data_IF_524161246198
#
_entry.id   IF_524161246198
#
_cell.length_a   1.000
_cell.length_b   1.000
_cell.length_c   1.000
_cell.angle_alpha   90.00
_cell.angle_beta   90.00
_cell.angle_gamma   90.00
#
_symmetry.space_group_name_H-M   'P 1'
#
loop_
_entity.id
_entity.type
_entity.pdbx_description
1 polymer ?
#
# COMPACT_ATOMS: atom_id res chain seq x y z
N UNK A 1 26.90 -1.04 17.88
CA UNK A 1 26.57 0.58 18.26
C UNK A 1 25.77 0.44 18.98
N UNK A 2 25.48 1.13 20.26
CA UNK A 2 23.98 1.07 21.39
C UNK A 2 23.69 2.71 20.83
N UNK A 3 22.29 2.52 20.61
CA UNK A 3 21.81 3.54 20.45
C UNK A 3 21.44 4.34 21.49
N UNK A 4 21.81 5.69 21.97
CA UNK A 4 21.24 6.12 23.19
C UNK A 4 20.31 7.49 22.80
N UNK A 5 19.00 7.44 23.58
CA UNK A 5 18.10 8.61 23.13
C UNK A 5 17.46 9.20 24.26
N UNK A 6 17.86 10.58 25.13
CA UNK A 6 16.91 11.08 25.99
C UNK A 6 15.73 11.87 25.64
N UNK A 7 14.59 11.68 26.52
CA UNK A 7 13.39 12.09 25.77
C UNK A 7 13.28 12.78 26.96
N UNK A 8 12.61 14.36 27.03
CA UNK A 8 11.85 14.96 28.06
C UNK A 8 10.39 14.34 28.31
N UNK A 9 10.46 14.39 29.25
CA UNK A 9 8.49 13.69 29.55
C UNK A 9 7.44 14.40 28.68
N UNK A 10 7.67 15.87 28.11
CA UNK A 10 6.46 16.75 27.47
C UNK A 10 6.66 16.01 26.29
N UNK A 11 7.96 15.24 25.20
CA UNK A 11 7.95 14.09 24.31
C UNK A 11 7.51 13.11 24.13
N UNK A 12 6.56 12.19 25.20
CA UNK A 12 6.28 11.28 25.58
C UNK A 12 5.30 11.45 24.74
N UNK A 13 4.20 9.97 24.40
CA UNK A 13 2.93 10.25 23.57
C UNK A 13 2.14 9.93 24.81
N UNK A 14 0.78 11.01 24.31
CA UNK A 14 -0.14 11.19 25.16
C UNK A 14 -0.74 10.10 26.12
N UNK A 15 -0.10 9.02 26.47
CA UNK A 15 -0.49 7.59 27.16
C UNK A 15 0.97 7.53 28.20
N UNK A 16 1.28 8.21 27.89
CA UNK A 16 3.03 7.95 28.76
C UNK A 16 3.71 6.38 28.55
N UNK A 17 3.88 6.25 27.28
CA UNK A 17 3.91 4.59 26.86
C UNK A 17 5.74 5.03 27.29
N UNK A 18 6.12 4.01 28.06
CA UNK A 18 7.73 4.33 27.93
C UNK A 18 8.41 2.99 26.86
N UNK A 19 8.10 2.77 25.76
CA UNK A 19 8.81 1.28 24.83
C UNK A 19 9.58 2.22 24.46
N UNK A 20 10.80 2.14 24.06
CA UNK A 20 12.00 2.50 23.71
C UNK A 20 11.87 2.98 22.85
N UNK A 21 11.23 1.56 22.08
CA UNK A 21 11.65 1.37 20.66
C UNK A 21 10.43 2.35 19.62
N UNK A 22 9.24 3.58 20.62
CA UNK A 22 9.00 4.35 20.06
C UNK A 22 9.48 5.91 19.85
N UNK A 23 10.63 5.86 20.64
CA UNK A 23 11.28 6.95 20.80
C UNK A 23 12.71 6.40 19.77
N UNK A 24 12.81 5.75 19.24
CA UNK A 24 13.89 5.50 17.89
C UNK A 24 14.29 6.83 17.47
N UNK A 25 15.17 7.46 16.98
CA UNK A 25 15.23 8.54 16.65
C UNK A 25 15.50 8.45 14.82
N UNK A 26 15.76 6.85 14.36
CA UNK A 26 15.61 6.61 13.24
C UNK A 26 14.16 6.28 12.35
N UNK A 27 13.28 6.36 13.46
CA UNK A 27 11.34 6.35 12.80
C UNK A 27 10.93 7.89 12.37
N UNK A 28 11.89 8.93 12.73
CA UNK A 28 11.73 10.18 12.05
C UNK A 28 12.95 10.22 10.66
N UNK A 29 12.51 10.61 9.50
CA UNK A 29 13.30 11.38 8.74
C UNK A 29 13.80 12.70 9.24
N UNK A 30 14.99 12.94 9.33
CA UNK A 30 15.68 14.47 9.24
C UNK A 30 15.59 14.98 7.88
N UNK A 31 14.66 15.65 7.82
CA UNK A 31 13.88 16.56 6.84
C UNK A 31 13.65 18.00 7.17
N UNK A 32 14.03 19.22 6.45
CA UNK A 32 13.78 20.33 6.98
C UNK A 32 11.88 20.32 7.07
N UNK A 33 11.32 20.40 8.10
CA UNK A 33 10.10 20.16 7.93
C UNK A 33 9.51 21.37 7.23
N UNK A 34 9.93 22.47 6.57
CA UNK A 34 9.56 23.96 5.88
C UNK A 34 9.72 23.51 4.29
N UNK A 35 10.40 22.47 4.10
CA UNK A 35 10.37 21.53 2.86
C UNK A 35 9.56 20.43 2.62
N UNK A 36 8.68 20.16 3.29
CA UNK A 36 8.01 19.17 3.26
C UNK A 36 6.59 19.20 3.52
N UNK A 37 5.71 18.19 3.31
CA UNK A 37 4.55 18.41 3.59
C UNK A 37 4.00 16.60 3.84
N UNK A 38 3.37 16.64 4.99
CA UNK A 38 2.59 15.47 5.85
C UNK A 38 2.20 14.53 4.60
N UNK A 39 1.72 12.79 4.53
CA UNK A 39 1.65 12.32 3.81
C UNK A 39 0.02 12.09 3.68
N UNK A 40 -0.70 12.43 5.20
CA UNK A 40 -2.26 12.70 5.38
C UNK A 40 -2.33 14.32 4.67
N UNK A 41 -1.78 15.11 4.37
CA UNK A 41 -2.13 16.53 3.75
C UNK A 41 -2.22 15.97 1.97
N UNK A 42 -2.46 15.29 1.99
CA UNK A 42 -2.66 14.21 0.19
C UNK A 42 -3.24 13.61 0.08
N UNK A 43 -3.48 12.50 0.86
CA UNK A 43 -4.08 11.58 1.12
C UNK A 43 -4.82 10.64 2.04
N UNK A 44 -6.09 10.16 2.44
CA UNK A 44 -6.80 9.50 3.71
C UNK A 44 -6.67 8.11 3.45
N UNK A 45 -6.75 7.65 4.88
CA UNK A 45 -6.59 6.37 5.13
C UNK A 45 -7.91 5.39 4.97
N UNK A 46 -8.41 4.95 4.02
CA UNK A 46 -9.39 4.30 4.38
C UNK A 46 -10.17 3.55 4.69
N UNK A 47 -11.11 3.12 5.63
CA UNK A 47 -11.38 2.02 7.31
C UNK A 47 -12.59 1.28 6.68
N UNK A 48 -12.85 1.70 5.53
CA UNK A 48 -14.19 0.66 5.41
C UNK A 48 -14.19 -0.96 4.94
N UNK A 49 -14.60 -1.67 6.05
CA UNK A 49 -14.74 -2.38 6.29
C UNK A 49 -15.84 -3.23 5.80
N UNK A 50 -15.66 -4.54 5.01
CA UNK A 50 -16.62 -5.34 4.34
C UNK A 50 -17.09 -6.64 5.01
N UNK A 51 -17.47 -7.44 6.04
CA UNK A 51 -17.95 -8.73 6.18
C UNK A 51 -17.96 -9.64 5.18
N UNK A 52 -17.98 -10.53 4.85
CA UNK A 52 -18.57 -11.74 4.11
C UNK A 52 -20.03 -12.15 4.34
N UNK A 53 -20.32 -11.91 3.35
CA UNK A 53 -22.29 -12.22 3.26
C UNK A 53 -22.55 -12.62 1.81
N UNK A 54 -23.79 -13.33 1.24
CA UNK A 54 -23.99 -13.85 -0.06
C UNK A 54 -24.58 -12.61 -1.08
N UNK A 55 -24.97 -11.30 -0.25
CA UNK A 55 -25.23 -10.00 -0.98
C UNK A 55 -24.24 -9.32 -1.67
N UNK A 56 -22.79 -9.80 -1.48
CA UNK A 56 -21.83 -9.10 -1.42
C UNK A 56 -21.71 -9.35 -3.29
N UNK A 57 -21.71 -10.45 -3.85
CA UNK A 57 -22.14 -11.20 -4.97
C UNK A 57 -20.03 -11.46 -5.52
N UNK A 58 -19.81 -11.31 -6.63
CA UNK A 58 -18.45 -11.77 -6.80
C UNK A 58 -17.90 -10.91 -6.44
N UNK A 59 -16.14 -11.12 -5.66
CA UNK A 59 -15.47 -10.25 -4.94
C UNK A 59 -13.65 -11.17 -5.72
N UNK A 60 -13.20 -9.71 -5.71
CA UNK A 60 -11.76 -10.10 -5.83
C UNK A 60 -11.21 -9.35 -4.63
N UNK A 61 -10.49 -10.55 -4.30
CA UNK A 61 -10.00 -10.16 -3.02
C UNK A 61 -8.20 -10.60 -3.00
N UNK A 62 -7.37 -9.13 -2.64
CA UNK A 62 -5.93 -8.79 -2.63
C UNK A 62 -5.69 -9.12 -1.26
N UNK A 63 -4.81 -10.01 -1.39
CA UNK A 63 -3.92 -10.25 0.32
C UNK A 63 -2.28 -9.89 -0.44
N UNK A 64 -1.77 -9.74 0.93
CA UNK A 64 -0.54 -9.04 1.21
C UNK A 64 0.69 -9.69 0.09
N UNK A 65 0.41 -10.72 -0.18
CA UNK A 65 1.90 -11.37 -0.99
C UNK A 65 1.33 -10.95 -2.63
N UNK A 66 0.24 -10.30 -2.63
CA UNK A 66 -0.46 -9.96 -4.29
C UNK A 66 0.09 -8.58 -4.55
N UNK A 67 0.70 -7.43 -3.25
CA UNK A 67 1.41 -6.43 -3.56
C UNK A 67 2.49 -6.61 -3.57
N UNK A 68 3.44 -6.22 -4.56
CA UNK A 68 4.73 -6.15 -4.77
C UNK A 68 5.33 -4.84 -5.53
N UNK A 69 6.54 -4.32 -4.92
CA UNK A 69 6.66 -3.22 -5.65
C UNK A 69 6.24 -2.04 -6.68
N UNK A 70 4.55 -1.63 -6.19
CA UNK A 70 4.20 -1.03 -6.96
C UNK A 70 2.72 -1.38 -7.61
N UNK A 71 2.71 -2.80 -8.10
CA UNK A 71 1.86 -3.58 -8.75
C UNK A 71 1.36 -4.50 -8.16
N UNK A 72 0.03 -4.94 -8.31
CA UNK A 72 -0.42 -6.03 -7.90
C UNK A 72 0.26 -7.35 -9.05
N UNK A 73 0.46 -8.06 -8.21
CA UNK A 73 1.12 -9.75 -9.47
C UNK A 73 0.36 -10.86 -9.59
N UNK A 74 -0.81 -11.05 -9.00
CA UNK A 74 -1.81 -12.01 -8.78
C UNK A 74 -2.62 -12.23 -9.80
N UNK A 75 -2.76 -13.06 -10.57
CA UNK A 75 -4.27 -13.61 -11.76
C UNK A 75 -4.95 -14.45 -10.44
N UNK A 76 -5.49 -13.58 -9.50
CA UNK A 76 -6.92 -14.69 -8.62
C UNK A 76 -7.93 -14.31 -9.35
N UNK A 77 -8.60 -15.59 -9.02
CA UNK A 77 -10.19 -15.77 -9.57
C UNK A 77 -10.99 -15.01 -8.19
N UNK A 78 -11.99 -14.57 -8.47
CA UNK A 78 -13.09 -13.71 -8.34
C UNK A 78 -13.39 -15.10 -7.42
N UNK A 79 -14.26 -14.99 -5.87
CA UNK A 79 -14.95 -15.46 -5.07
C UNK A 79 -16.21 -15.08 -5.18
N UNK A 80 -17.01 -15.54 -4.48
CA UNK A 80 -18.64 -15.40 -3.79
C UNK A 80 -18.14 -14.31 -2.30
N UNK A 81 -19.24 -13.41 -2.00
CA UNK A 81 -18.72 -12.91 -1.24
C UNK A 81 -18.84 -13.72 0.15
N UNK A 82 -19.67 -15.07 0.13
CA UNK A 82 -19.73 -15.69 1.46
C UNK A 82 -18.73 -16.74 1.58
N UNK A 83 -17.84 -16.51 0.62
CA UNK A 83 -16.64 -17.69 0.44
C UNK A 83 -15.56 -16.45 0.67
N UNK A 84 -15.58 -15.44 0.99
CA UNK A 84 -14.66 -14.67 1.59
C UNK A 84 -14.92 -14.84 3.25
N UNK A 85 -13.25 -15.86 3.69
CA UNK A 85 -13.27 -16.14 5.18
C UNK A 85 -13.24 -15.49 5.89
N UNK A 86 -13.26 -14.15 5.98
CA UNK A 86 -12.80 -13.10 6.92
C UNK A 86 -13.08 -11.59 6.25
N UNK A 87 -13.29 -10.63 7.39
CA UNK A 87 -13.41 -9.39 6.96
C UNK A 87 -12.65 -8.81 6.34
N UNK A 88 -12.82 -7.96 5.69
CA UNK A 88 -11.70 -7.30 4.51
C UNK A 88 -11.73 -5.67 3.91
N UNK A 89 -11.26 -4.83 3.57
CA UNK A 89 -11.30 -4.00 3.23
C UNK A 89 -11.69 -3.58 1.78
N UNK A 90 -12.60 -2.66 1.68
CA UNK A 90 -13.04 -2.23 -0.13
C UNK A 90 -12.07 -1.01 -0.23
N UNK A 91 -11.23 -1.50 -1.82
CA UNK A 91 -10.57 -0.85 -2.59
C UNK A 91 -11.20 -0.31 -3.77
N UNK A 92 -10.50 0.80 -4.31
CA UNK A 92 -11.16 1.35 -5.69
C UNK A 92 -9.88 1.76 -6.77
N UNK A 93 -9.40 1.79 -7.59
CA UNK A 93 -9.01 2.34 -9.06
C UNK A 93 -8.84 3.81 -8.46
N UNK A 94 -7.47 3.73 -8.62
CA UNK A 94 -6.71 5.30 -7.98
C UNK A 94 -6.54 5.09 -6.37
N UNK A 95 -6.67 4.17 -5.76
CA UNK A 95 -6.15 3.59 -4.16
C UNK A 95 -4.78 3.89 -4.50
N UNK A 96 -3.64 4.06 -3.30
CA UNK A 96 -2.41 3.12 -3.09
C UNK A 96 -2.59 2.33 -2.19
N UNK A 97 -1.89 1.05 -1.69
CA UNK A 97 -2.36 0.22 -0.80
C UNK A 97 -0.99 0.19 -0.60
N UNK A 98 -0.74 0.08 0.85
CA UNK A 98 0.84 -0.99 1.73
C UNK A 98 0.71 -1.55 3.10
N UNK A 99 0.84 -2.72 2.68
CA UNK A 99 1.00 -3.56 4.32
C UNK A 99 1.84 -2.80 5.10
N UNK A 100 1.27 -2.77 6.38
CA UNK A 100 1.56 -2.48 7.47
C UNK A 100 2.47 -3.74 8.38
N UNK A 101 2.65 -4.60 7.57
CA UNK A 101 3.66 -5.69 7.71
C UNK A 101 4.26 -5.86 7.53
N UNK A 102 5.57 -6.58 7.95
CA UNK A 102 7.04 -6.55 7.45
C UNK A 102 7.71 -5.88 5.94
N UNK A 103 7.82 -4.09 6.14
CA UNK A 103 8.24 -3.33 4.92
C UNK A 103 8.81 -3.86 4.17
N UNK A 104 10.24 -4.47 4.61
CA UNK A 104 11.43 -5.24 3.65
C UNK A 104 10.68 -6.07 2.84
N UNK A 105 9.17 -6.49 2.78
CA UNK A 105 8.40 -7.14 1.83
C UNK A 105 8.11 -6.20 0.37
N UNK A 106 8.29 -4.97 0.71
CA UNK A 106 8.13 -4.01 -0.14
C UNK A 106 6.75 -3.89 -0.71
N UNK A 107 5.90 -4.60 -0.23
CA UNK A 107 4.54 -4.70 -0.94
C UNK A 107 3.28 -3.36 -0.34
N UNK A 108 3.48 -2.37 -1.70
CA UNK A 108 2.87 -0.96 -1.86
C UNK A 108 2.52 -1.65 -3.17
N UNK A 109 1.37 -1.48 -3.52
CA UNK A 109 0.67 -1.35 -4.70
C UNK A 109 -0.70 -0.30 -5.49
N UNK A 110 -0.49 0.10 -6.29
CA UNK A 110 -1.48 1.11 -7.17
C UNK A 110 -2.31 0.23 -7.78
N UNK A 111 -3.82 0.93 -7.27
CA UNK A 111 -5.00 0.25 -8.07
C UNK A 111 -5.32 0.60 -9.56
N UNK A 112 -4.69 -0.26 -10.32
CA UNK A 112 -5.15 0.33 -11.58
C UNK A 112 -6.79 -0.27 -12.32
N UNK A 113 -7.33 0.12 -12.61
CA UNK A 113 -8.52 -0.03 -13.56
C UNK A 113 -8.24 -1.25 -14.77
N UNK A 114 -7.04 -2.10 -14.25
CA UNK A 114 -6.94 -2.50 -15.70
C UNK A 114 -6.64 -4.17 -14.98
N UNK A 115 -6.78 -4.34 -13.37
CA UNK A 115 -6.59 -5.49 -12.75
C UNK A 115 -7.68 -6.37 -13.39
N UNK A 116 -7.55 -7.58 -13.76
CA UNK A 116 -8.20 -8.93 -14.46
C UNK A 116 -9.56 -8.96 -13.31
N UNK A 117 -10.74 -8.85 -14.28
CA UNK A 117 -12.07 -8.53 -13.76
C UNK A 117 -12.10 -7.69 -12.56
N UNK A 118 -12.04 -6.53 -12.46
CA UNK A 118 -12.55 -5.59 -11.56
C UNK A 118 -13.89 -4.90 -12.22
N UNK A 119 -13.67 -5.42 -13.35
CA UNK A 119 -14.58 -4.17 -14.15
C UNK A 119 -16.07 -4.69 -13.79
N UNK A 120 -16.56 -5.86 -13.25
CA UNK A 120 -17.52 -6.24 -13.02
C UNK A 120 -17.90 -7.13 -11.14
N UNK A 121 -16.47 -6.64 -10.25
CA UNK A 121 -16.26 -7.37 -9.27
C UNK A 121 -16.00 -5.92 -8.38
N UNK A 122 -16.46 -6.77 -7.10
CA UNK A 122 -15.71 -5.77 -6.03
C UNK A 122 -14.38 -6.25 -5.60
N UNK A 123 -13.69 -5.18 -5.30
CA UNK A 123 -12.37 -5.15 -5.00
C UNK A 123 -12.37 -5.16 -3.84
N UNK A 124 -11.81 -6.40 -2.76
CA UNK A 124 -11.28 -6.13 -1.28
C UNK A 124 -9.80 -6.46 -1.26
N UNK A 125 -9.37 -6.03 -0.33
CA UNK A 125 -7.79 -6.31 0.36
C UNK A 125 -7.79 -7.09 1.92
N UNK A 126 -6.89 -7.38 2.06
CA UNK A 126 -6.20 -8.01 3.56
C UNK A 126 -6.85 -6.72 4.67
N UNK A 127 -7.38 -6.97 5.52
CA UNK A 127 -6.92 -5.68 6.58
C UNK A 127 -5.44 -5.38 7.02
N UNK A 128 -5.09 -6.09 6.90
CA UNK A 128 -3.33 -5.76 6.69
C UNK A 128 -2.75 -4.59 6.19
N UNK A 129 -3.80 -4.11 5.15
CA UNK A 129 -3.29 -2.98 4.58
C UNK A 129 -3.86 -1.63 5.09
N UNK A 130 -3.04 -0.44 5.07
CA UNK A 130 -3.39 0.60 4.92
C UNK A 130 -3.51 0.95 3.30
N UNK A 131 -5.05 1.77 2.99
CA UNK A 131 -5.58 2.15 2.19
C UNK A 131 -5.36 3.52 1.41
N UNK A 132 -4.37 4.33 0.83
CA UNK A 132 -4.64 5.68 0.44
C UNK A 132 -5.39 6.02 -0.34
N UNK A 133 -6.41 7.03 -0.33
CA UNK A 133 -7.09 7.84 -1.20
C UNK A 133 -6.84 9.19 -1.23
N UNK A 134 -6.96 9.68 -2.38
CA UNK A 134 -6.32 11.21 -2.43
C UNK A 134 -7.65 12.38 -1.91
N UNK A 135 -7.28 13.15 -1.66
CA UNK A 135 -7.92 14.08 -0.95
C UNK A 135 -8.65 15.01 -2.00
N UNK A 136 -7.80 15.59 -3.00
CA UNK A 136 -8.33 16.07 -3.91
C UNK A 136 -8.76 16.11 -5.46
N UNK A 137 -9.00 14.55 -6.03
CA UNK A 137 -9.00 13.42 -6.43
C UNK A 137 -7.91 13.97 -7.57
N UNK A 138 -7.11 14.20 -7.30
CA UNK A 138 -5.42 14.06 -8.21
C UNK A 138 -5.07 12.76 -7.95
N UNK A 139 -4.25 12.37 -9.35
CA UNK A 139 -3.68 10.96 -8.68
C UNK A 139 -2.13 10.73 -7.60
N UNK A 140 -2.43 10.14 -6.75
CA UNK A 140 -1.68 9.80 -5.98
C UNK A 140 -0.90 8.62 -6.28
N UNK A 141 -0.35 8.18 -7.24
CA UNK A 141 0.67 6.85 -7.82
C UNK A 141 1.43 7.40 -7.47
N UNK A 142 2.35 8.86 -7.60
CA UNK A 142 3.68 9.04 -6.90
C UNK A 142 3.93 8.90 -5.85
N UNK A 143 2.88 8.22 -4.35
CA UNK A 143 3.31 7.97 -3.62
C UNK A 143 3.77 6.20 -3.74
N UNK A 144 3.60 5.93 -4.92
CA UNK A 144 4.23 4.60 -5.02
C UNK A 144 5.99 4.55 -5.05
N UNK A 145 6.53 5.10 -5.52
CA UNK A 145 7.67 5.34 -5.63
C UNK A 145 8.82 5.95 -4.24
N UNK A 146 7.65 6.75 -3.76
CA UNK A 146 7.98 7.48 -2.45
C UNK A 146 8.05 6.40 -1.62
N UNK A 147 7.47 5.29 -1.14
CA UNK A 147 6.96 4.53 -0.21
C UNK A 147 7.86 3.30 -0.48
N UNK A 148 8.11 3.46 -1.71
CA UNK A 148 9.26 2.21 -1.62
C UNK A 148 10.30 2.66 -1.74
N UNK A 149 10.85 3.91 -1.67
CA UNK A 149 12.51 4.32 -1.15
C UNK A 149 12.51 3.84 0.00
N UNK A 150 13.98 3.61 0.34
CA UNK A 150 15.30 2.96 1.16
C UNK A 150 14.76 3.52 2.25
N UNK A 151 14.98 4.99 1.97
CA UNK A 151 14.19 5.42 3.24
C UNK A 151 13.20 5.84 3.77
N UNK A 152 12.14 5.50 3.19
CA UNK A 152 10.90 5.67 3.79
C UNK A 152 10.83 4.07 4.23
N UNK A 153 11.39 3.23 3.61
CA UNK A 153 11.24 1.66 4.07
C UNK A 153 11.52 1.58 5.18
N UNK A 154 13.33 2.33 5.35
CA UNK A 154 13.79 2.15 6.71
C UNK A 154 13.29 2.69 8.05
N UNK A 155 12.27 3.67 7.47
CA UNK A 155 11.72 4.31 8.46
C UNK A 155 10.43 3.52 9.20
N UNK A 156 9.90 2.57 8.25
CA UNK A 156 8.74 2.00 8.34
C UNK A 156 9.33 0.56 9.31
N UNK A 157 10.34 0.32 9.09
CA UNK A 157 11.26 -0.93 9.75
C UNK A 157 11.28 -0.86 10.71
N UNK A 158 11.82 0.57 11.05
CA UNK A 158 12.03 1.01 12.57
C UNK A 158 10.74 0.93 13.52
N UNK A 159 9.56 1.78 12.64
CA UNK A 159 8.82 2.11 13.66
C UNK A 159 7.62 0.97 13.80
N UNK A 160 8.11 -0.29 13.53
CA UNK A 160 7.31 -1.42 13.49
C UNK A 160 7.33 -1.68 15.44
N UNK A 161 5.79 -2.41 16.02
CA UNK A 161 5.56 -2.22 17.15
C UNK A 161 4.78 -3.73 17.16
N UNK A 162 4.72 -4.46 18.45
CA UNK A 162 4.14 -5.67 18.42
C UNK A 162 5.40 -6.61 18.71
N UNK A 163 5.10 -8.11 19.19
CA UNK A 163 6.28 -9.15 19.55
C UNK A 163 5.85 -9.87 18.25
N UNK A 164 5.01 -10.61 18.18
CA UNK A 164 4.78 -11.91 17.26
C UNK A 164 4.47 -11.72 15.64
N UNK A 165 4.12 -10.48 15.19
CA UNK A 165 3.68 -9.91 14.20
C UNK A 165 3.80 -8.33 14.01
N UNK A 166 4.95 -7.72 14.24
CA UNK A 166 5.46 -6.36 14.35
C UNK A 166 4.93 -5.40 13.20
N UNK A 167 3.98 -4.27 13.81
CA UNK A 167 2.61 -3.68 12.27
C UNK A 167 3.64 -1.94 12.90
N UNK A 168 3.50 -1.29 11.53
CA UNK A 168 4.03 0.04 11.84
C UNK A 168 2.37 1.01 11.92
N UNK A 169 2.33 1.84 12.81
CA UNK A 169 0.76 2.32 12.83
C UNK A 169 0.43 3.47 11.75
N UNK A 170 -0.94 3.14 11.44
CA UNK A 170 -1.43 4.06 10.60
C UNK A 170 -0.94 5.87 10.70
N UNK A 171 -0.93 6.34 11.90
CA UNK A 171 -0.34 7.59 12.26
C UNK A 171 1.37 7.78 11.59
N UNK A 172 2.19 6.82 12.04
CA UNK A 172 3.49 7.00 11.44
C UNK A 172 3.47 6.88 10.18
N UNK A 173 2.54 6.82 9.39
CA UNK A 173 2.30 6.45 7.80
C UNK A 173 1.85 8.33 7.33
N UNK A 174 0.91 7.97 8.06
CA UNK A 174 -0.16 9.64 7.81
C UNK A 174 0.84 10.77 8.00
N UNK A 175 2.15 10.38 9.15
CA UNK A 175 2.54 12.09 9.36
C UNK A 175 4.42 11.70 8.41
N UNK A 176 4.34 10.59 7.58
CA UNK A 176 5.49 10.98 6.91
C UNK A 176 5.72 12.32 5.86
N UNK A 177 6.69 12.85 5.84
CA UNK A 177 7.47 14.04 5.40
C UNK A 177 7.75 13.84 4.08
N UNK A 178 6.47 13.91 2.81
CA UNK A 178 6.80 14.30 1.57
C UNK A 178 7.42 15.67 0.81
N UNK A 179 8.69 15.57 0.08
CA UNK A 179 9.44 16.92 -0.41
C UNK A 179 8.33 17.28 -1.12
N UNK A 180 8.42 18.82 -0.93
CA UNK A 180 7.74 19.68 -1.93
C UNK A 180 8.36 19.29 -3.15
N UNK A 181 9.16 19.33 -3.36
CA UNK A 181 9.70 19.12 -5.24
C UNK A 181 9.25 17.77 -5.66
N UNK A 182 9.11 16.59 -4.80
CA UNK A 182 8.07 15.68 -4.86
C UNK A 182 6.57 16.00 -5.54
N UNK A 183 5.96 16.95 -4.65
CA UNK A 183 4.61 16.72 -5.32
C UNK A 183 4.42 18.09 -6.37
N UNK A 184 5.60 19.18 -6.42
CA UNK A 184 5.37 19.75 -7.83
C UNK A 184 5.37 18.59 -8.84
N UNK A 185 6.15 17.72 -8.60
CA UNK A 185 5.73 16.34 -10.02
C UNK A 185 5.14 15.50 -9.77
N UNK A 186 4.55 15.69 -9.06
CA UNK A 186 3.28 14.38 -8.97
C UNK A 186 2.54 13.86 -10.23
N UNK A 187 2.23 15.19 -10.79
CA UNK A 187 1.75 14.21 -11.85
C UNK A 187 1.89 14.09 -13.10
N UNK A 188 3.56 14.11 -13.75
CA UNK A 188 4.20 13.72 -14.21
C UNK A 188 4.73 12.29 -13.31
N UNK A 189 5.12 12.27 -12.22
CA UNK A 189 5.65 11.10 -11.47
C UNK A 189 4.13 10.12 -11.95
N UNK A 190 3.03 10.49 -11.29
CA UNK A 190 2.14 9.37 -11.08
C UNK A 190 1.71 8.77 -12.54
N UNK A 191 1.73 9.79 -13.66
CA UNK A 191 1.39 8.96 -15.67
C UNK A 191 2.64 8.04 -15.73
N UNK A 192 3.63 8.55 -15.35
CA UNK A 192 4.88 7.52 -15.44
C UNK A 192 4.70 6.27 -14.22
N UNK A 193 4.46 6.07 -13.27
CA UNK A 193 3.91 5.18 -12.52
C UNK A 193 2.85 4.23 -13.05
N UNK A 194 1.77 5.06 -13.67
CA UNK A 194 0.88 4.15 -14.46
C UNK A 194 0.85 4.06 -15.89
N UNK A 195 1.70 4.59 -16.85
CA UNK A 195 2.28 3.74 -17.72
C UNK A 195 2.90 2.42 -17.48
N UNK A 196 3.93 2.49 -16.85
CA UNK A 196 4.68 1.48 -15.65
C UNK A 196 4.11 0.12 -15.95
N UNK A 197 2.77 0.24 -14.83
CA UNK A 197 1.72 -0.36 -14.93
C UNK A 197 1.13 -0.88 -16.25
N UNK A 198 0.51 -0.37 -17.04
CA UNK A 198 -0.05 -0.79 -18.30
C UNK A 198 1.05 -1.78 -18.94
N UNK A 199 2.57 -1.03 -19.01
CA UNK A 199 3.11 -1.69 -19.57
C UNK A 199 3.61 -2.96 -19.08
N UNK A 200 3.34 -3.31 -17.74
CA UNK A 200 3.65 -4.41 -17.05
C UNK A 200 2.03 -5.21 -17.44
N UNK A 201 1.06 -4.99 -17.25
CA UNK A 201 0.03 -5.54 -18.23
C UNK A 201 0.13 -6.03 -18.99
N UNK A 202 -0.02 -5.41 -20.06
CA UNK A 202 0.28 -5.88 -21.35
C UNK A 202 1.14 -6.92 -21.71
N UNK A 203 2.27 -6.86 -21.11
CA UNK A 203 3.51 -8.35 -21.22
C UNK A 203 2.42 -9.17 -20.42
N UNK A 204 2.07 -9.18 -19.33
CA UNK A 204 1.75 -10.31 -18.55
C UNK A 204 0.19 -10.63 -19.59
N UNK A 205 -0.60 -10.37 -19.97
CA UNK A 205 -1.91 -10.73 -20.93
C UNK A 205 -1.03 -11.06 -22.25
N UNK A 206 0.21 -10.78 -23.17
CA UNK A 206 0.48 -11.38 -23.86
C UNK A 206 1.45 -12.95 -23.72
N UNK A 207 1.96 -12.89 -22.41
CA UNK A 207 2.26 -13.76 -22.10
C UNK A 207 1.20 -15.08 -21.94
N UNK A 208 0.32 -14.93 -21.20
CA UNK A 208 -0.57 -15.44 -20.69
C UNK A 208 -1.70 -16.22 -22.02
N UNK A 209 -1.59 -15.10 -23.59
CA UNK A 209 -1.99 -15.74 -24.67
C UNK A 209 -1.28 -16.59 -25.38
N UNK A 210 -0.02 -17.05 -25.28
CA UNK A 210 0.73 -17.76 -25.63
C UNK A 210 1.13 -18.63 -25.22
N UNK A 211 0.29 -18.63 -23.92
CA UNK A 211 0.46 -19.88 -22.89
C UNK A 211 -0.99 -20.46 -23.41
N UNK A 212 -2.10 -20.14 -23.51
CA UNK A 212 -3.63 -20.38 -23.92
C UNK A 212 -3.19 -21.38 -25.55
N UNK A 213 -2.80 -20.64 -26.41
CA UNK A 213 -2.14 -21.08 -27.63
C UNK A 213 -1.44 -22.38 -27.84
N UNK A 214 -0.56 -22.48 -27.14
CA UNK A 214 0.44 -23.51 -26.53
C UNK A 214 -0.71 -24.52 -26.42
N UNK A 215 -1.45 -24.31 -25.33
CA UNK A 215 -2.31 -25.85 -24.67
C UNK A 215 -2.93 -25.84 -25.64
N UNK A 216 -3.86 -25.32 -26.54
CA UNK A 216 -4.32 -25.86 -27.48
C UNK A 216 -3.92 -26.35 -28.37
N UNK A 217 -2.88 -25.78 -28.62
CA UNK A 217 -1.82 -26.75 -29.98
C UNK A 217 -1.63 -28.60 -29.44
N UNK A 218 -1.81 -28.89 -28.34
CA UNK A 218 -2.25 -30.33 -27.35
C UNK A 218 -3.21 -30.82 -27.44
N UNK A 219 -3.91 -30.01 -27.79
CA UNK A 219 -5.72 -30.78 -27.55
C UNK A 219 -6.04 -31.45 -28.76
N UNK A 220 -5.46 -30.79 -30.04
CA UNK A 220 -5.40 -31.10 -31.22
C UNK A 220 -5.03 -32.94 -32.10
#
# INVERSE_FOLDING_TARGET
MALVSIISKTNLASKLILSPERYDPRRKLQIDKEKTVELGKIAISVRKMIKPSDELGKCLVIDTSDAREGIIVSRKQTKLGNEVGSAKKSILPGDVIISRLRPYLRQVAFIDDKIPNASKTQILCSTEFFILRSIDNCSIAFLVPFLLSDKIQKVLAVSQEGGHHPRFIESTLLTLPIPKKLISQREMISQKVIEGIASYRFSENAIADMVNQSNKAFEC
#
